data_IF_851378194968
#
_entry.id   IF_851378194968
#
_cell.length_a   1.000
_cell.length_b   1.000
_cell.length_c   1.000
_cell.angle_alpha   90.00
_cell.angle_beta   90.00
_cell.angle_gamma   90.00
#
_symmetry.space_group_name_H-M   'P 1'
#
loop_
_entity.id
_entity.type
_entity.pdbx_description
1 polymer ?
#
# COMPACT_ATOMS: atom_id res chain seq x y z
N UNK A 1 -39.49 75.06 82.36
CA UNK A 1 -39.47 75.22 80.92
C UNK A 1 -37.32 74.52 80.76
N UNK A 2 -37.36 73.69 79.48
CA UNK A 2 -35.99 73.41 79.56
C UNK A 2 -35.29 72.41 79.94
N UNK A 3 -34.89 71.36 79.34
CA UNK A 3 -34.12 70.93 78.00
C UNK A 3 -33.62 69.47 78.92
N UNK A 4 -33.75 68.58 77.97
CA UNK A 4 -33.31 67.21 78.25
C UNK A 4 -31.94 67.37 76.63
N UNK A 5 -31.29 66.13 76.77
CA UNK A 5 -30.01 65.74 76.10
C UNK A 5 -28.68 66.42 76.29
N UNK A 6 -28.29 64.73 76.72
CA UNK A 6 -26.85 64.78 76.79
C UNK A 6 -26.32 62.85 77.02
N UNK A 7 -27.07 62.28 75.99
CA UNK A 7 -26.49 61.01 76.37
C UNK A 7 -26.46 60.42 74.52
N UNK A 8 -25.88 61.31 73.51
CA UNK A 8 -26.32 60.63 71.94
C UNK A 8 -24.94 60.98 71.15
N UNK A 9 -24.25 61.15 71.97
CA UNK A 9 -22.83 61.59 71.40
C UNK A 9 -21.64 60.60 71.80
N UNK A 10 -21.76 59.55 72.77
CA UNK A 10 -20.96 58.56 72.32
C UNK A 10 -20.54 57.64 71.44
N UNK A 11 -22.38 57.18 70.80
CA UNK A 11 -22.22 55.98 70.24
C UNK A 11 -21.83 56.51 68.31
N UNK A 12 -21.58 57.24 67.94
CA UNK A 12 -21.67 58.17 66.58
C UNK A 12 -19.99 58.08 65.87
N UNK A 13 -19.14 57.93 66.92
CA UNK A 13 -17.65 57.89 66.55
C UNK A 13 -17.55 56.79 66.58
N UNK A 14 -18.20 55.65 67.22
CA UNK A 14 -17.28 54.11 67.21
C UNK A 14 -17.96 53.62 65.99
N UNK A 15 -19.18 54.35 65.34
CA UNK A 15 -19.87 53.68 64.01
C UNK A 15 -19.01 54.11 63.24
N UNK A 16 -18.93 55.31 63.03
CA UNK A 16 -18.20 55.71 61.99
C UNK A 16 -16.73 55.15 61.32
N UNK A 17 -16.22 54.57 62.54
CA UNK A 17 -14.76 54.09 62.08
C UNK A 17 -14.65 52.33 61.75
N UNK A 18 -15.86 51.66 62.31
CA UNK A 18 -16.06 50.43 61.87
C UNK A 18 -16.79 50.60 59.94
N UNK A 19 -17.09 51.77 59.62
CA UNK A 19 -17.70 52.19 58.07
C UNK A 19 -16.69 51.93 57.13
N UNK A 20 -15.70 53.25 57.33
CA UNK A 20 -14.37 53.38 56.56
C UNK A 20 -13.24 52.00 56.73
N UNK A 21 -12.86 51.02 57.64
CA UNK A 21 -12.62 49.55 57.42
C UNK A 21 -13.25 48.56 56.45
N UNK A 22 -14.59 48.90 56.28
CA UNK A 22 -15.18 48.26 55.39
C UNK A 22 -15.11 48.35 54.02
N UNK A 23 -14.47 49.76 53.29
CA UNK A 23 -14.38 50.02 51.97
C UNK A 23 -13.03 49.36 51.62
N UNK A 24 -12.33 48.49 52.30
CA UNK A 24 -10.71 47.87 51.71
C UNK A 24 -11.40 46.20 52.02
N UNK A 25 -12.44 46.33 51.51
CA UNK A 25 -12.63 44.83 50.83
C UNK A 25 -11.63 45.04 49.65
N UNK A 26 -10.81 44.31 49.07
CA UNK A 26 -10.15 44.25 47.42
C UNK A 26 -11.32 44.07 46.67
N UNK A 27 -11.78 45.02 45.69
CA UNK A 27 -12.25 44.98 44.18
C UNK A 27 -12.67 43.27 44.22
N UNK A 28 -13.81 42.79 44.39
CA UNK A 28 -14.46 41.59 44.24
C UNK A 28 -13.96 40.98 42.69
N UNK A 29 -12.61 40.11 42.77
CA UNK A 29 -11.82 39.84 41.79
C UNK A 29 -13.13 39.11 40.95
N UNK A 30 -12.81 39.72 39.37
CA UNK A 30 -13.88 39.92 38.48
C UNK A 30 -13.93 38.24 38.53
N UNK A 31 -15.19 37.46 38.69
CA UNK A 31 -15.16 36.28 38.59
C UNK A 31 -15.03 35.73 36.64
N UNK A 32 -15.20 36.68 36.02
CA UNK A 32 -14.21 36.46 34.73
C UNK A 32 -13.09 35.98 34.72
N UNK A 33 -12.19 36.24 35.72
CA UNK A 33 -10.30 36.36 35.49
C UNK A 33 -10.47 34.76 35.60
N UNK A 34 -11.07 34.00 36.41
CA UNK A 34 -11.13 33.10 37.49
C UNK A 34 -11.42 31.72 36.01
N UNK A 35 -12.40 32.39 35.32
CA UNK A 35 -13.02 31.47 34.54
C UNK A 35 -12.20 31.52 32.96
N UNK A 36 -11.12 32.29 33.08
CA UNK A 36 -10.08 32.40 31.72
C UNK A 36 -9.10 31.75 32.07
N UNK A 37 -8.55 31.76 33.32
CA UNK A 37 -7.54 30.88 33.70
C UNK A 37 -7.63 29.71 33.55
N UNK A 38 -8.89 28.99 34.30
CA UNK A 38 -9.92 28.00 34.08
C UNK A 38 -9.47 27.38 32.28
N UNK A 39 -9.88 28.22 32.09
CA UNK A 39 -9.96 27.74 30.49
C UNK A 39 -8.54 27.84 29.32
N UNK A 40 -8.00 28.21 29.85
CA UNK A 40 -6.42 28.35 29.42
C UNK A 40 -6.01 27.04 29.96
N UNK A 41 -6.26 26.68 31.40
CA UNK A 41 -5.61 25.30 32.01
C UNK A 41 -6.39 24.39 31.70
N UNK A 42 -7.46 24.28 30.89
CA UNK A 42 -7.93 23.18 30.47
C UNK A 42 -7.98 22.76 29.16
N UNK A 43 -7.19 24.21 28.71
CA UNK A 43 -6.70 23.59 27.01
C UNK A 43 -6.14 22.76 26.54
N UNK A 44 -6.65 21.66 25.70
CA UNK A 44 -6.25 20.59 25.03
C UNK A 44 -6.11 20.57 24.11
N UNK A 45 -4.99 19.94 23.06
CA UNK A 45 -5.31 19.25 21.88
C UNK A 45 -6.33 18.26 21.49
N UNK A 46 -6.90 18.69 20.86
CA UNK A 46 -8.02 17.05 20.45
C UNK A 46 -7.38 16.24 19.77
N UNK A 47 -8.27 14.89 20.16
CA UNK A 47 -7.26 13.19 19.60
C UNK A 47 -7.48 13.82 18.16
N UNK A 48 -6.48 13.12 17.04
CA UNK A 48 -6.62 13.43 15.83
C UNK A 48 -7.31 12.14 15.84
N UNK A 49 -7.95 12.40 14.56
CA UNK A 49 -8.75 11.20 13.55
C UNK A 49 -7.56 10.18 12.89
N UNK A 50 -6.94 9.60 12.73
CA UNK A 50 -5.57 9.35 11.97
C UNK A 50 -6.22 8.49 11.10
N UNK A 51 -5.82 8.83 9.75
CA UNK A 51 -6.15 7.68 8.66
C UNK A 51 -5.59 6.72 8.81
N UNK A 52 -5.85 5.64 8.40
CA UNK A 52 -5.12 4.25 7.88
C UNK A 52 -4.75 4.68 6.00
N UNK A 53 -3.43 3.74 6.25
CA UNK A 53 -2.87 3.35 4.64
C UNK A 53 -4.17 2.65 3.55
N UNK A 54 -4.02 3.52 2.91
CA UNK A 54 -5.02 2.17 1.74
C UNK A 54 -4.71 1.46 1.39
N UNK A 55 -4.95 0.06 1.37
CA UNK A 55 -4.67 -1.07 1.31
C UNK A 55 -4.60 -1.33 0.07
N UNK A 56 -3.30 -1.51 -0.41
CA UNK A 56 -3.09 -2.55 -2.14
C UNK A 56 -3.61 -3.95 -2.23
N UNK A 57 -4.11 -3.59 -3.70
CA UNK A 57 -4.60 -4.89 -4.11
C UNK A 57 -3.77 -5.71 -5.40
N UNK A 58 -3.88 -6.38 -5.03
CA UNK A 58 -2.82 -7.44 -5.65
C UNK A 58 -3.87 -8.80 -6.24
N UNK A 59 -3.64 -8.86 -7.83
CA UNK A 59 -4.26 -9.99 -8.68
C UNK A 59 -3.11 -10.71 -9.19
N UNK A 60 -3.16 -12.04 -8.67
CA UNK A 60 -2.01 -12.82 -9.82
C UNK A 60 -2.45 -13.31 -10.89
N UNK A 61 -1.02 -13.67 -11.41
CA UNK A 61 -1.08 -14.07 -12.89
C UNK A 61 -2.03 -15.00 -13.09
N UNK A 62 -2.82 -15.28 -14.62
CA UNK A 62 -3.41 -16.32 -14.30
C UNK A 62 -2.52 -16.92 -15.98
N UNK A 63 -3.72 -18.60 -16.19
CA UNK A 63 -3.01 -19.17 -17.22
C UNK A 63 -4.14 -19.68 -17.33
N UNK A 64 -4.68 -19.81 -18.70
CA UNK A 64 -6.16 -20.45 -19.38
C UNK A 64 -5.66 -20.98 -20.26
N UNK A 65 -5.93 -22.81 -19.63
CA UNK A 65 -5.28 -23.80 -20.55
C UNK A 65 -5.81 -24.18 -22.16
N UNK A 66 -5.70 -24.13 -23.58
CA UNK A 66 -5.89 -24.26 -24.35
C UNK A 66 -6.94 -25.09 -24.69
N UNK A 67 -8.54 -25.21 -24.79
CA UNK A 67 -9.68 -25.95 -24.68
C UNK A 67 -9.06 -26.73 -25.98
N UNK A 68 -8.56 -26.68 -26.95
CA UNK A 68 -8.24 -27.36 -28.80
C UNK A 68 -7.09 -28.08 -28.44
N UNK A 69 -6.18 -27.58 -27.55
CA UNK A 69 -4.65 -28.46 -26.83
C UNK A 69 -5.21 -29.81 -26.43
N UNK A 70 -6.21 -29.54 -25.21
CA UNK A 70 -7.12 -30.21 -24.77
C UNK A 70 -7.93 -31.07 -25.53
N UNK A 71 -8.50 -31.02 -26.34
CA UNK A 71 -9.46 -31.70 -27.44
C UNK A 71 -8.55 -32.67 -28.53
N UNK A 72 -7.10 -32.21 -28.72
CA UNK A 72 -6.03 -32.58 -29.64
C UNK A 72 -5.60 -33.48 -29.20
N UNK A 73 -5.19 -33.62 -27.71
CA UNK A 73 -4.37 -34.62 -26.38
C UNK A 73 -5.60 -35.44 -26.33
N UNK A 74 -6.51 -35.01 -25.83
CA UNK A 74 -7.83 -36.60 -25.83
C UNK A 74 -7.86 -37.23 -27.06
N UNK A 75 -8.27 -36.22 -28.14
CA UNK A 75 -8.30 -37.10 -29.50
C UNK A 75 -7.23 -38.07 -30.02
N UNK A 76 -5.71 -37.83 -29.76
CA UNK A 76 -4.48 -38.66 -29.81
C UNK A 76 -4.58 -39.68 -28.95
N UNK A 77 -5.13 -39.51 -27.78
CA UNK A 77 -5.15 -40.87 -26.53
C UNK A 77 -6.07 -41.25 -26.93
N UNK A 78 -7.47 -41.01 -27.84
CA UNK A 78 -8.36 -42.27 -28.14
C UNK A 78 -8.42 -42.95 -29.60
N UNK A 79 -6.82 -42.67 -30.42
CA UNK A 79 -7.04 -43.26 -31.44
C UNK A 79 -6.31 -45.00 -31.17
N UNK A 80 -5.64 -45.41 -29.93
CA UNK A 80 -5.48 -46.64 -29.96
C UNK A 80 -6.53 -47.99 -29.85
N UNK A 81 -7.59 -46.99 -29.52
CA UNK A 81 -9.04 -47.56 -28.77
C UNK A 81 -10.01 -47.90 -30.10
N UNK A 82 -9.69 -46.70 -31.24
CA UNK A 82 -11.31 -46.70 -31.73
C UNK A 82 -10.60 -46.77 -33.01
N UNK A 83 -9.58 -46.66 -33.43
CA UNK A 83 -8.43 -47.42 -34.58
C UNK A 83 -8.97 -45.78 -35.85
N UNK A 84 -9.31 -45.18 -35.13
CA UNK A 84 -9.35 -43.75 -36.08
C UNK A 84 -9.01 -42.75 -36.26
N UNK A 85 -8.91 -41.58 -36.89
CA UNK A 85 -8.02 -40.27 -36.14
C UNK A 85 -9.47 -39.14 -36.48
N UNK A 86 -9.32 -38.14 -35.11
CA UNK A 86 -10.49 -37.91 -34.91
C UNK A 86 -10.38 -36.68 -35.89
N UNK A 87 -11.65 -35.70 -36.67
CA UNK A 87 -11.40 -34.96 -37.10
C UNK A 87 -10.20 -33.38 -36.28
N UNK A 88 -10.75 -33.08 -35.13
CA UNK A 88 -10.15 -32.51 -33.99
C UNK A 88 -8.34 -32.36 -34.42
N UNK A 89 -7.84 -33.63 -34.31
CA UNK A 89 -6.46 -34.33 -34.28
C UNK A 89 -6.09 -33.86 -36.18
N UNK A 90 -6.71 -34.39 -36.89
CA UNK A 90 -6.52 -33.72 -38.58
C UNK A 90 -6.63 -32.45 -38.74
N UNK A 91 -7.84 -31.94 -38.00
CA UNK A 91 -7.30 -30.04 -38.40
C UNK A 91 -5.83 -29.90 -37.61
N UNK A 92 -5.58 -30.42 -36.33
CA UNK A 92 -4.29 -29.67 -35.94
C UNK A 92 -3.34 -29.94 -36.57
N UNK A 93 -3.25 -31.24 -37.42
CA UNK A 93 -1.91 -31.33 -38.39
C UNK A 93 -2.29 -30.82 -39.41
N UNK A 94 -3.03 -30.13 -39.91
CA UNK A 94 -3.43 -29.11 -41.22
C UNK A 94 -2.77 -27.76 -40.78
N UNK A 95 -3.44 -27.00 -39.75
CA UNK A 95 -2.66 -25.89 -38.96
C UNK A 95 -1.51 -25.82 -38.30
N UNK A 96 -0.81 -27.09 -37.93
CA UNK A 96 0.44 -26.82 -37.74
C UNK A 96 1.56 -27.42 -39.29
N UNK A 97 1.18 -27.88 -40.06
CA UNK A 97 1.66 -27.99 -41.74
C UNK A 97 1.88 -26.88 -42.11
N UNK A 98 0.87 -26.08 -42.36
CA UNK A 98 0.83 -24.57 -43.09
C UNK A 98 1.70 -23.45 -41.36
N UNK A 99 1.70 -23.76 -40.09
CA UNK A 99 2.43 -22.77 -39.37
C UNK A 99 3.84 -23.12 -39.64
N UNK A 100 4.42 -24.46 -39.50
CA UNK A 100 5.72 -25.44 -39.95
C UNK A 100 6.25 -24.30 -41.36
N UNK A 101 5.17 -24.57 -42.39
CA UNK A 101 5.43 -23.59 -43.74
C UNK A 101 5.51 -22.42 -43.71
N UNK A 102 4.91 -21.65 -43.14
CA UNK A 102 4.61 -20.17 -43.04
C UNK A 102 6.06 -19.89 -42.22
N UNK A 103 6.30 -20.28 -41.34
CA UNK A 103 7.75 -20.08 -40.83
C UNK A 103 9.14 -20.59 -41.78
N UNK A 104 8.98 -21.54 -42.45
CA UNK A 104 10.41 -21.91 -42.88
C UNK A 104 10.85 -23.01 -42.34
N UNK A 105 10.39 -23.44 -41.41
CA UNK A 105 10.74 -24.58 -40.14
C UNK A 105 10.00 -26.03 -40.19
N UNK A 106 10.89 -26.72 -40.61
CA UNK A 106 10.57 -28.69 -40.65
C UNK A 106 9.84 -29.47 -39.12
N UNK A 107 9.19 -29.89 -39.44
CA UNK A 107 8.41 -30.99 -37.93
C UNK A 107 10.41 -31.76 -37.71
N UNK A 108 10.86 -32.10 -38.52
CA UNK A 108 11.68 -32.46 -38.02
C UNK A 108 13.39 -31.98 -37.08
N UNK A 109 13.27 -30.92 -37.85
CA UNK A 109 14.05 -30.02 -37.28
C UNK A 109 13.73 -29.70 -35.86
N UNK A 110 12.55 -29.34 -35.88
CA UNK A 110 12.07 -29.38 -33.98
C UNK A 110 12.64 -30.41 -33.30
N UNK A 111 11.88 -31.14 -33.69
CA UNK A 111 11.98 -32.80 -33.36
C UNK A 111 13.48 -33.12 -32.92
N UNK A 112 14.44 -32.56 -33.36
CA UNK A 112 15.93 -32.57 -33.38
C UNK A 112 16.70 -31.93 -32.45
N UNK A 113 15.81 -31.03 -32.33
CA UNK A 113 16.84 -30.11 -31.39
C UNK A 113 15.89 -30.19 -29.80
N UNK A 114 14.45 -30.62 -29.85
CA UNK A 114 14.68 -31.07 -28.50
C UNK A 114 14.99 -32.60 -27.86
N UNK A 115 16.27 -32.59 -27.68
CA UNK A 115 16.97 -33.43 -27.32
C UNK A 115 16.68 -33.35 -25.41
N UNK A 116 16.81 -34.30 -24.72
CA UNK A 116 16.89 -34.70 -23.30
C UNK A 116 17.78 -33.40 -22.49
N UNK A 117 18.40 -33.26 -23.09
CA UNK A 117 19.60 -32.23 -22.56
C UNK A 117 18.52 -30.84 -22.53
N UNK A 118 18.34 -30.15 -23.73
CA UNK A 118 17.17 -29.24 -24.30
C UNK A 118 16.45 -29.23 -23.35
N UNK A 119 15.06 -30.39 -23.11
CA UNK A 119 14.04 -30.58 -22.47
C UNK A 119 14.58 -30.03 -20.73
N UNK A 120 15.69 -30.95 -20.44
CA UNK A 120 15.97 -30.38 -19.26
C UNK A 120 16.67 -28.61 -18.67
N UNK A 121 17.09 -28.37 -19.81
CA UNK A 121 17.45 -26.87 -19.55
C UNK A 121 16.25 -26.00 -19.80
N UNK A 122 15.10 -26.12 -20.65
CA UNK A 122 14.07 -25.69 -20.92
C UNK A 122 13.33 -25.70 -19.48
N UNK A 123 13.16 -27.19 -18.85
CA UNK A 123 12.12 -27.30 -17.74
C UNK A 123 12.85 -26.15 -16.81
N UNK A 124 14.15 -26.32 -16.45
CA UNK A 124 15.27 -26.21 -15.10
C UNK A 124 15.41 -24.48 -15.12
N UNK A 125 15.53 -24.00 -16.26
CA UNK A 125 15.90 -22.45 -16.71
C UNK A 125 15.20 -21.54 -17.57
N UNK A 126 14.08 -22.22 -17.91
CA UNK A 126 12.55 -21.87 -18.88
C UNK A 126 13.68 -20.92 -20.05
N UNK A 127 14.58 -21.64 -21.05
CA UNK A 127 15.48 -20.99 -21.58
C UNK A 127 15.41 -22.27 -23.03
N UNK A 128 15.12 -21.67 -23.96
CA UNK A 128 15.66 -22.56 -25.32
C UNK A 128 17.15 -22.90 -25.29
N UNK A 129 17.41 -23.62 -25.84
CA UNK A 129 18.50 -24.02 -26.94
C UNK A 129 18.44 -22.35 -28.01
N UNK A 130 19.80 -22.01 -28.83
CA UNK A 130 19.69 -20.91 -29.55
C UNK A 130 19.49 -21.30 -30.86
N UNK A 131 19.69 -22.38 -31.47
CA UNK A 131 18.81 -23.16 -31.96
C UNK A 131 17.50 -23.27 -32.95
N UNK A 132 16.59 -23.40 -31.21
CA UNK A 132 15.39 -23.33 -30.98
C UNK A 132 14.48 -21.71 -30.83
N UNK A 133 15.44 -20.81 -30.77
CA UNK A 133 14.99 -19.83 -29.77
C UNK A 133 13.81 -19.15 -30.94
N UNK A 134 14.95 -18.93 -32.08
CA UNK A 134 14.13 -18.37 -33.45
C UNK A 134 12.89 -18.97 -33.69
N UNK A 135 13.00 -19.98 -34.06
CA UNK A 135 12.16 -21.40 -34.47
C UNK A 135 10.86 -21.17 -33.69
N UNK A 136 10.83 -21.71 -32.40
CA UNK A 136 9.91 -21.52 -31.72
C UNK A 136 8.90 -20.03 -31.57
N UNK A 137 9.76 -19.24 -31.33
CA UNK A 137 9.10 -17.31 -31.06
C UNK A 137 8.74 -17.19 -32.44
N UNK A 138 8.49 -17.90 -33.93
CA UNK A 138 8.72 -17.73 -34.82
C UNK A 138 6.89 -18.32 -35.03
N UNK A 139 6.95 -20.20 -34.26
CA UNK A 139 5.58 -20.97 -34.17
C UNK A 139 4.50 -20.28 -33.31
N UNK A 140 5.00 -19.89 -32.31
CA UNK A 140 4.25 -18.96 -31.07
C UNK A 140 3.41 -17.42 -31.44
N UNK A 141 4.23 -16.87 -32.51
CA UNK A 141 3.75 -15.33 -33.58
C UNK A 141 2.79 -15.98 -34.25
N UNK A 142 2.61 -17.14 -34.33
CA UNK A 142 1.86 -17.96 -35.66
C UNK A 142 0.31 -18.07 -35.30
N UNK A 143 -0.25 -17.10 -36.00
CA UNK A 143 -1.81 -17.18 -36.03
C UNK A 143 -2.80 -18.24 -36.26
N UNK A 144 -1.87 -19.18 -36.82
CA UNK A 144 -2.84 -21.02 -36.94
C UNK A 144 -2.40 -21.60 -35.44
N UNK A 145 -1.30 -21.25 -35.14
CA UNK A 145 -0.97 -21.98 -33.41
C UNK A 145 -1.54 -21.16 -32.47
N UNK A 146 -2.36 -20.10 -32.52
CA UNK A 146 -2.39 -19.38 -30.93
C UNK A 146 -3.52 -20.40 -30.66
N UNK A 147 -5.10 -20.62 -31.32
CA UNK A 147 -5.70 -21.12 -30.70
C UNK A 147 -5.48 -22.31 -29.66
N UNK A 148 -4.14 -23.52 -29.55
CA UNK A 148 -3.49 -24.65 -29.41
C UNK A 148 -2.32 -23.60 -28.34
N UNK A 149 -2.29 -22.61 -28.25
CA UNK A 149 -1.75 -22.11 -26.56
C UNK A 149 -1.87 -21.65 -25.65
N UNK A 150 -1.78 -21.99 -24.52
CA UNK A 150 -2.41 -21.53 -22.89
C UNK A 150 -2.59 -19.62 -23.53
N UNK A 151 -3.25 -18.88 -22.65
CA UNK A 151 -3.91 -17.40 -22.70
C UNK A 151 -3.63 -17.03 -21.74
N UNK A 152 -2.67 -15.95 -21.00
CA UNK A 152 -2.16 -15.74 -20.11
C UNK A 152 -2.28 -14.33 -19.77
N UNK A 153 -2.96 -13.57 -17.89
CA UNK A 153 -2.62 -12.32 -17.98
C UNK A 153 -1.28 -11.98 -16.85
N UNK A 154 -1.38 -11.23 -17.28
CA UNK A 154 0.18 -10.20 -15.97
C UNK A 154 -0.41 -10.12 -14.89
N UNK A 155 0.17 -10.45 -13.83
CA UNK A 155 0.10 -9.92 -11.96
C UNK A 155 -0.49 -8.29 -12.50
N UNK A 156 -1.26 -8.14 -11.05
CA UNK A 156 -1.90 -6.47 -11.06
C UNK A 156 -1.70 -6.07 -10.03
N UNK A 157 -0.61 -4.97 -9.71
CA UNK A 157 -0.92 -4.02 -8.46
C UNK A 157 -1.54 -3.30 -8.89
N UNK A 158 -2.59 -2.40 -7.80
CA UNK A 158 -3.91 -1.55 -7.86
C UNK A 158 -4.31 -1.27 -9.33
N UNK A 159 -4.58 -2.66 -10.12
CA UNK A 159 -5.26 -2.70 -11.24
C UNK A 159 -4.39 -1.93 -12.31
N UNK A 160 -3.16 -1.91 -12.19
CA UNK A 160 -2.11 -1.98 -13.19
C UNK A 160 -1.24 -3.17 -13.57
N UNK A 161 -0.86 -3.95 -14.57
CA UNK A 161 -0.02 -4.76 -14.98
C UNK A 161 1.20 -4.71 -14.26
N UNK A 162 2.11 -5.71 -13.96
CA UNK A 162 3.25 -5.72 -13.78
C UNK A 162 4.14 -6.67 -14.07
N UNK A 163 5.10 -6.06 -15.42
CA UNK A 163 6.02 -7.04 -16.45
C UNK A 163 7.02 -7.26 -15.37
N UNK A 164 8.39 -8.11 -15.69
CA UNK A 164 9.28 -8.72 -15.53
C UNK A 164 10.19 -7.28 -15.24
N UNK A 165 9.98 -6.19 -15.54
CA UNK A 165 10.66 -4.64 -15.76
C UNK A 165 9.93 -3.69 -15.48
N UNK A 166 8.33 -3.38 -15.11
CA UNK A 166 8.21 -2.60 -14.03
C UNK A 166 8.71 -2.32 -12.82
N UNK A 167 9.39 -0.95 -12.88
CA UNK A 167 10.46 -0.51 -11.97
C UNK A 167 9.26 0.48 -10.78
N UNK A 168 8.43 1.02 -11.50
CA UNK A 168 7.49 1.96 -10.61
C UNK A 168 6.18 2.08 -11.40
N UNK A 169 5.21 2.20 -10.70
CA UNK A 169 3.72 2.42 -10.73
C UNK A 169 3.32 3.69 -10.08
N UNK A 170 2.14 3.63 -10.73
CA UNK A 170 1.53 5.54 -9.91
C UNK A 170 1.15 5.65 -8.74
N UNK A 171 1.76 6.07 -7.78
CA UNK A 171 1.80 6.14 -6.40
C UNK A 171 0.97 7.22 -5.89
N UNK A 172 0.36 7.46 -5.37
CA UNK A 172 -0.63 8.90 -4.52
C UNK A 172 0.50 10.00 -3.93
N UNK A 173 0.61 10.99 -4.43
CA UNK A 173 1.46 11.97 -4.38
C UNK A 173 0.98 12.61 -2.60
N UNK A 174 2.19 12.35 -1.66
CA UNK A 174 1.71 12.52 -0.19
C UNK A 174 1.56 14.26 -0.55
N UNK A 175 0.37 14.39 0.43
CA UNK A 175 -0.16 16.07 0.57
C UNK A 175 1.38 17.25 1.08
N UNK A 176 1.08 18.11 0.98
CA UNK A 176 1.93 19.06 1.87
C UNK A 176 1.99 19.04 3.30
N UNK A 177 2.96 19.53 4.08
CA UNK A 177 2.57 18.87 5.40
C UNK A 177 2.37 20.45 6.09
N UNK A 178 1.51 20.55 6.27
CA UNK A 178 1.27 22.21 7.36
C UNK A 178 2.61 21.97 8.25
N UNK A 179 3.08 23.62 8.14
CA UNK A 179 4.32 23.61 9.69
C UNK A 179 3.58 24.02 10.81
N UNK A 180 4.22 23.41 11.88
CA UNK A 180 3.99 23.77 13.16
C UNK A 180 4.15 25.39 13.12
N UNK A 181 3.14 26.06 14.40
CA UNK A 181 4.36 27.45 14.93
C UNK A 181 4.93 27.01 15.14
N UNK A 182 5.81 28.13 15.48
CA UNK A 182 7.53 28.47 16.47
C UNK A 182 6.35 28.97 17.47
N UNK A 183 6.57 28.89 18.48
CA UNK A 183 6.02 29.23 19.81
C UNK A 183 7.51 30.07 20.27
N UNK A 184 7.13 31.17 20.65
CA UNK A 184 8.30 32.57 21.41
C UNK A 184 7.52 32.36 22.70
N UNK A 185 8.68 32.54 23.93
CA UNK A 185 8.45 32.37 25.31
C UNK A 185 7.92 34.13 25.34
N UNK A 186 7.08 34.57 26.19
CA UNK A 186 6.82 35.71 26.26
C UNK A 186 7.29 36.57 27.33
N UNK A 187 8.67 37.60 26.70
CA UNK A 187 9.17 37.89 27.59
C UNK A 187 8.84 39.11 28.10
N UNK A 188 8.32 39.10 29.30
CA UNK A 188 7.39 40.04 30.27
C UNK A 188 8.71 40.60 31.00
N UNK A 189 8.48 41.61 31.34
CA UNK A 189 9.49 42.54 32.20
C UNK A 189 8.84 43.36 33.29
N UNK A 190 7.81 43.14 33.96
CA UNK A 190 7.38 44.01 34.63
C UNK A 190 7.24 43.15 35.75
N UNK A 191 7.11 44.00 37.13
CA UNK A 191 6.71 43.48 38.47
C UNK A 191 5.36 42.74 38.75
N UNK A 192 4.38 42.90 37.63
CA UNK A 192 3.02 42.87 38.60
C UNK A 192 2.69 41.23 38.43
N UNK A 193 2.08 40.59 39.56
CA UNK A 193 2.06 39.47 39.83
C UNK A 193 0.76 38.72 38.95
N UNK A 194 -0.29 39.18 38.71
CA UNK A 194 -1.13 38.86 37.44
C UNK A 194 -0.70 38.43 36.03
N UNK A 195 0.38 39.51 35.68
CA UNK A 195 0.74 39.22 34.40
C UNK A 195 1.73 38.29 34.24
N UNK A 196 2.75 38.45 35.20
CA UNK A 196 3.41 36.82 35.65
C UNK A 196 3.00 35.62 35.71
N UNK A 197 1.91 35.97 36.71
CA UNK A 197 1.12 34.23 36.84
C UNK A 197 0.36 34.09 34.94
N UNK A 198 -0.32 34.80 34.25
CA UNK A 198 -1.20 34.71 33.02
C UNK A 198 0.23 34.14 31.75
N UNK A 199 1.15 35.05 32.19
CA UNK A 199 2.58 34.36 30.79
C UNK A 199 3.20 33.10 31.49
N UNK A 200 3.14 32.84 32.80
CA UNK A 200 3.76 31.28 33.17
C UNK A 200 2.42 30.14 33.15
N UNK A 201 1.16 30.50 33.19
CA UNK A 201 0.34 29.84 32.48
C UNK A 201 0.06 29.40 31.51
N UNK A 202 0.34 30.52 30.50
CA UNK A 202 0.40 30.38 28.86
C UNK A 202 1.91 29.45 28.51
N UNK A 203 3.09 29.62 29.27
CA UNK A 203 3.93 28.77 28.63
C UNK A 203 4.28 27.65 28.99
N UNK A 204 3.45 27.60 30.37
CA UNK A 204 3.30 26.27 31.00
C UNK A 204 2.13 25.17 29.91
N UNK A 205 0.94 26.14 29.37
CA UNK A 205 -0.38 25.38 28.74
C UNK A 205 0.40 25.18 27.04
N UNK A 206 1.44 26.08 26.58
CA UNK A 206 1.80 25.61 25.60
C UNK A 206 2.97 24.65 25.13
N UNK A 207 3.67 24.62 26.72
CA UNK A 207 4.82 23.05 26.67
C UNK A 207 4.06 22.21 26.67
N UNK A 208 2.95 22.22 27.40
CA UNK A 208 2.14 20.74 27.25
C UNK A 208 1.59 20.13 25.81
N UNK A 209 0.64 21.53 25.43
CA UNK A 209 0.52 21.47 23.90
C UNK A 209 1.27 20.66 23.00
N UNK A 210 2.52 21.50 23.07
CA UNK A 210 3.89 20.50 22.16
C UNK A 210 4.67 19.51 22.81
N UNK A 211 4.39 19.31 24.13
CA UNK A 211 4.04 17.97 24.74
C UNK A 211 3.71 16.83 23.86
N UNK A 212 2.26 17.19 23.84
CA UNK A 212 1.21 16.38 23.26
C UNK A 212 0.86 16.23 21.70
N UNK A 213 1.26 17.40 20.91
CA UNK A 213 1.79 17.05 19.67
C UNK A 213 3.04 16.13 19.33
N UNK A 214 4.17 15.98 20.33
CA UNK A 214 5.61 15.42 19.66
C UNK A 214 4.69 13.85 20.01
N UNK A 215 4.11 13.70 21.12
CA UNK A 215 3.44 12.16 20.92
C UNK A 215 2.18 11.98 20.51
N UNK A 216 2.07 12.26 19.70
CA UNK A 216 1.01 12.15 18.23
C UNK A 216 1.84 11.60 17.14
N UNK A 217 2.88 12.68 16.71
CA UNK A 217 3.62 12.73 15.49
C UNK A 217 4.60 11.07 15.90
N UNK A 218 4.90 10.73 17.12
CA UNK A 218 5.77 9.90 17.81
C UNK A 218 4.63 8.47 17.96
N UNK A 219 3.69 8.55 17.83
CA UNK A 219 2.53 7.64 17.87
C UNK A 219 2.41 7.28 16.16
N UNK A 220 2.13 8.32 14.93
CA UNK A 220 2.21 8.24 13.57
C UNK A 220 3.11 7.78 13.25
N UNK A 221 4.43 8.32 13.35
CA UNK A 221 5.62 7.60 12.96
C UNK A 221 6.13 6.24 13.35
N UNK A 222 5.71 5.66 14.71
CA UNK A 222 5.46 4.22 15.27
C UNK A 222 4.65 3.61 14.06
N UNK A 223 3.22 3.82 13.08
CA UNK A 223 2.79 3.38 13.17
C UNK A 223 3.31 3.08 11.36
N UNK A 224 3.61 4.11 10.86
CA UNK A 224 4.57 4.52 9.84
C UNK A 224 5.63 3.10 9.78
N UNK A 225 6.37 3.30 10.65
CA UNK A 225 7.67 1.87 10.64
C UNK A 225 6.79 0.81 10.50
N UNK A 226 6.31 0.62 11.53
CA UNK A 226 5.06 -0.96 11.48
C UNK A 226 4.89 -1.40 10.19
N UNK A 227 3.61 -0.15 9.64
CA UNK A 227 3.47 -0.68 8.23
C UNK A 227 4.72 -0.98 7.56
N UNK A 228 5.82 -0.33 7.14
CA UNK A 228 6.63 -0.29 6.51
C UNK A 228 7.62 -1.61 6.33
N UNK A 229 8.04 -2.20 7.84
CA UNK A 229 8.62 -3.23 8.12
C UNK A 229 7.71 -4.63 7.65
N UNK A 230 6.35 -4.51 7.99
CA UNK A 230 5.35 -5.14 7.45
C UNK A 230 5.52 -5.75 6.12
N UNK A 231 5.81 -4.30 5.32
CA UNK A 231 5.25 -4.52 3.75
C UNK A 231 7.01 -4.95 3.15
N UNK A 232 8.50 -4.92 4.20
CA UNK A 232 9.46 -5.37 3.83
C UNK A 232 9.43 -7.12 3.59
N UNK A 233 9.19 -7.08 5.01
CA UNK A 233 8.87 -8.92 5.49
C UNK A 233 8.26 -9.58 4.38
N UNK A 234 7.20 -9.41 3.63
CA UNK A 234 6.33 -10.10 2.75
C UNK A 234 6.76 -10.34 1.67
N UNK A 235 7.96 -9.86 1.06
CA UNK A 235 8.60 -9.53 -0.16
C UNK A 235 9.07 -10.89 -0.16
N UNK A 236 9.89 -11.74 0.83
CA UNK A 236 10.84 -12.32 1.21
C UNK A 236 9.82 -13.91 0.92
N UNK A 237 8.34 -13.67 1.78
CA UNK A 237 6.97 -14.89 1.55
C UNK A 237 6.55 -14.98 0.05
N UNK A 238 6.53 -13.81 -0.25
CA UNK A 238 5.74 -13.50 -1.53
C UNK A 238 6.65 -14.76 -2.55
N UNK A 239 7.95 -13.89 -2.54
CA UNK A 239 9.08 -14.64 -3.49
C UNK A 239 9.00 -16.22 -3.49
N UNK A 240 9.01 -16.79 -2.22
CA UNK A 240 9.01 -18.20 -1.54
C UNK A 240 8.01 -18.79 -2.49
N UNK A 241 6.76 -18.03 -2.25
CA UNK A 241 5.35 -18.68 -2.67
C UNK A 241 5.29 -18.82 -4.09
N UNK A 242 6.07 -17.74 -4.59
CA UNK A 242 5.66 -17.83 -6.31
C UNK A 242 6.61 -18.79 -6.95
N UNK A 243 7.98 -18.75 -6.36
CA UNK A 243 8.78 -20.21 -6.83
C UNK A 243 8.28 -21.34 -6.53
N UNK A 244 7.79 -21.75 -5.38
CA UNK A 244 7.31 -23.38 -5.23
C UNK A 244 5.91 -23.28 -6.30
N UNK A 245 5.16 -22.30 -6.84
CA UNK A 245 3.97 -22.51 -7.31
C UNK A 245 4.67 -22.69 -8.88
N UNK A 246 5.17 -21.70 -9.41
CA UNK A 246 5.68 -22.07 -10.83
C UNK A 246 6.56 -23.20 -10.68
N UNK A 247 7.53 -24.02 -9.48
CA UNK A 247 8.20 -24.95 -9.62
C UNK A 247 6.60 -26.47 -9.95
N UNK A 248 5.75 -26.50 -9.52
CA UNK A 248 4.92 -27.65 -8.99
C UNK A 248 4.40 -26.87 -10.79
N UNK A 249 4.04 -25.84 -11.31
CA UNK A 249 3.27 -26.32 -12.72
C UNK A 249 4.36 -26.01 -13.70
N UNK A 250 5.16 -26.20 -14.17
CA UNK A 250 6.43 -27.01 -14.54
C UNK A 250 6.22 -28.21 -14.46
N UNK A 251 6.54 -28.58 -13.36
CA UNK A 251 6.67 -30.46 -13.11
C UNK A 251 5.11 -30.73 -13.86
N UNK A 252 4.21 -30.71 -13.56
CA UNK A 252 3.09 -30.77 -14.07
C UNK A 252 2.84 -30.70 -15.61
N UNK A 253 3.11 -29.60 -16.37
CA UNK A 253 3.80 -29.64 -17.54
C UNK A 253 5.04 -30.69 -17.88
N UNK A 254 5.98 -31.29 -17.44
CA UNK A 254 6.80 -31.99 -18.20
C UNK A 254 5.96 -33.29 -17.94
N UNK A 255 5.08 -34.04 -16.96
CA UNK A 255 4.46 -35.03 -16.61
C UNK A 255 3.48 -35.36 -17.93
N UNK A 256 2.54 -33.86 -18.15
CA UNK A 256 1.86 -33.85 -19.61
C UNK A 256 2.21 -34.11 -20.87
N UNK A 257 3.57 -33.57 -20.65
CA UNK A 257 4.61 -33.60 -21.48
C UNK A 257 4.89 -35.43 -22.18
N UNK A 258 5.16 -35.93 -21.39
CA UNK A 258 5.64 -37.33 -21.10
C UNK A 258 4.69 -38.28 -21.56
N UNK A 259 3.54 -37.82 -20.93
CA UNK A 259 2.06 -38.65 -21.49
C UNK A 259 1.54 -38.41 -22.66
N UNK A 260 1.41 -37.00 -22.96
CA UNK A 260 1.33 -36.50 -24.92
C UNK A 260 2.42 -37.45 -25.97
N UNK A 261 3.74 -37.63 -25.02
CA UNK A 261 4.56 -38.33 -25.74
C UNK A 261 3.85 -39.99 -26.48
N UNK A 262 4.04 -40.33 -25.21
CA UNK A 262 3.51 -41.86 -25.27
C UNK A 262 2.02 -42.17 -25.90
N UNK A 263 1.01 -41.97 -25.68
CA UNK A 263 -0.06 -41.13 -26.27
C UNK A 263 0.08 -41.39 -28.11
N UNK A 264 0.91 -40.72 -27.93
CA UNK A 264 1.54 -40.51 -30.13
C UNK A 264 2.10 -41.23 -30.07
N UNK A 265 3.05 -41.75 -29.51
CA UNK A 265 3.67 -43.19 -30.11
C UNK A 265 2.41 -44.64 -30.14
N UNK A 266 1.64 -44.57 -29.31
CA UNK A 266 0.81 -45.30 -29.50
C UNK A 266 0.17 -45.36 -30.14
N UNK A 267 -0.29 -43.75 -31.01
CA UNK A 267 -1.28 -43.48 -31.56
C UNK A 267 -0.57 -43.63 -33.44
N UNK A 268 1.03 -43.83 -33.22
CA UNK A 268 1.51 -43.66 -34.77
C UNK A 268 1.04 -44.04 -35.70
N UNK A 269 0.73 -45.79 -35.72
CA UNK A 269 0.33 -46.77 -36.62
C UNK A 269 -0.93 -46.29 -37.18
N UNK A 270 -1.93 -45.71 -36.85
CA UNK A 270 -2.96 -45.35 -37.62
C UNK A 270 -2.75 -43.97 -38.12
N UNK A 271 -2.01 -42.82 -37.56
CA UNK A 271 -1.65 -41.25 -37.43
C UNK A 271 -0.99 -41.71 -39.10
N UNK A 272 -0.11 -42.84 -39.13
CA UNK A 272 1.12 -42.77 -40.24
C UNK A 272 2.67 -41.58 -39.88
N UNK A 273 2.99 -41.87 -40.96
CA UNK A 273 4.81 -41.52 -40.24
C UNK A 273 4.83 -39.70 -40.01
N UNK A 274 4.16 -39.31 -41.25
CA UNK A 274 4.17 -38.04 -41.67
C UNK A 274 2.93 -36.84 -40.18
N UNK A 275 2.17 -37.27 -40.29
CA UNK A 275 0.62 -36.66 -39.58
C UNK A 275 1.79 -37.00 -37.80
N UNK A 276 2.23 -37.97 -37.60
CA UNK A 276 2.90 -38.30 -36.62
C UNK A 276 4.21 -37.55 -35.95
N UNK A 277 5.01 -37.06 -36.94
CA UNK A 277 6.18 -36.07 -37.17
C UNK A 277 5.89 -34.87 -36.98
N UNK A 278 4.20 -34.48 -37.78
CA UNK A 278 4.03 -33.08 -37.85
C UNK A 278 3.26 -32.55 -36.07
N UNK A 279 2.79 -33.67 -35.55
CA UNK A 279 1.99 -33.39 -34.27
C UNK A 279 3.20 -33.78 -33.30
N UNK A 280 4.40 -34.22 -33.28
CA UNK A 280 4.60 -34.65 -32.03
C UNK A 280 6.04 -32.88 -32.56
N UNK A 281 6.45 -32.82 -33.27
CA UNK A 281 6.96 -31.45 -33.20
C UNK A 281 5.74 -30.22 -32.47
N UNK A 282 4.51 -30.00 -33.09
CA UNK A 282 3.39 -29.52 -32.20
C UNK A 282 3.53 -29.57 -30.75
N UNK A 283 3.82 -30.96 -30.43
CA UNK A 283 3.88 -30.98 -28.97
C UNK A 283 4.97 -30.58 -28.20
N UNK A 284 6.21 -30.56 -28.97
CA UNK A 284 7.43 -29.97 -27.93
C UNK A 284 6.97 -28.65 -28.27
N UNK A 285 6.19 -27.89 -29.14
CA UNK A 285 6.57 -26.37 -29.77
C UNK A 285 5.08 -26.20 -28.49
N UNK A 286 4.35 -26.69 -28.33
CA UNK A 286 3.31 -26.44 -26.73
C UNK A 286 3.87 -26.41 -25.60
N UNK A 287 4.33 -27.70 -25.58
CA UNK A 287 5.53 -27.79 -24.06
C UNK A 287 6.34 -26.40 -24.11
N UNK A 288 6.79 -26.07 -25.00
CA UNK A 288 7.99 -24.65 -24.75
C UNK A 288 7.45 -23.65 -24.92
N UNK A 289 6.15 -23.20 -25.88
CA UNK A 289 5.51 -22.58 -25.18
C UNK A 289 4.79 -22.23 -23.87
N UNK A 290 4.47 -23.20 -22.91
CA UNK A 290 3.60 -23.21 -21.95
C UNK A 290 5.00 -23.01 -20.74
N UNK A 291 6.42 -23.51 -21.06
CA UNK A 291 7.11 -22.94 -20.09
C UNK A 291 8.02 -22.34 -20.16
N UNK A 292 8.08 -21.35 -21.36
CA UNK A 292 8.51 -19.97 -21.61
C UNK A 292 6.99 -19.07 -21.17
N UNK A 293 5.95 -19.10 -21.14
CA UNK A 293 4.66 -18.50 -20.37
C UNK A 293 5.31 -18.36 -18.80
N UNK A 294 5.63 -19.84 -18.30
CA UNK A 294 5.44 -19.47 -16.97
C UNK A 294 6.80 -18.97 -16.38
N UNK A 295 7.88 -19.16 -16.76
CA UNK A 295 9.16 -18.28 -16.67
C UNK A 295 8.90 -17.00 -16.72
N UNK A 296 7.92 -16.28 -17.90
CA UNK A 296 7.82 -14.91 -17.83
C UNK A 296 6.67 -14.46 -16.92
N UNK A 297 5.82 -14.90 -16.64
CA UNK A 297 4.60 -14.46 -15.51
C UNK A 297 5.92 -14.83 -14.19
N UNK A 298 6.10 -16.38 -13.62
CA UNK A 298 7.09 -16.37 -12.86
C UNK A 298 8.08 -14.90 -12.55
N UNK A 299 8.75 -14.35 -13.29
CA UNK A 299 9.81 -12.84 -13.47
C UNK A 299 8.19 -12.09 -13.09
N UNK A 300 7.26 -12.05 -13.45
CA UNK A 300 6.13 -10.59 -13.38
C UNK A 300 6.13 -11.03 -12.20
N UNK A 301 5.65 -11.68 -11.53
CA UNK A 301 5.02 -12.23 -9.96
C UNK A 301 5.83 -12.11 -8.57
N UNK A 302 7.43 -12.32 -9.68
CA UNK A 302 8.49 -12.35 -8.21
C UNK A 302 9.08 -10.43 -8.24
N UNK A 303 8.65 -9.67 -9.48
CA UNK A 303 8.81 -8.38 -9.62
C UNK A 303 7.45 -7.71 -8.85
N UNK A 304 6.23 -8.30 -8.89
CA UNK A 304 5.21 -7.80 -8.76
C UNK A 304 5.29 -7.94 -6.75
N UNK A 305 5.67 -9.14 -6.43
CA UNK A 305 5.91 -9.07 -4.36
C UNK A 305 6.99 -7.73 -4.11
N UNK A 306 7.69 -6.76 -5.05
CA UNK A 306 8.72 -5.69 -4.66
C UNK A 306 7.70 -4.79 -4.96
N UNK A 307 7.21 -4.83 -6.22
CA UNK A 307 6.22 -3.11 -6.48
C UNK A 307 5.05 -3.65 -5.40
N UNK A 308 4.52 -4.95 -5.27
CA UNK A 308 3.28 -4.52 -3.65
C UNK A 308 4.16 -3.48 -2.66
N UNK A 309 5.38 -4.07 -2.32
CA UNK A 309 6.07 -3.76 -1.18
C UNK A 309 6.08 -2.06 -1.52
N UNK A 310 6.67 -1.56 -2.53
CA UNK A 310 6.65 -0.18 -2.35
C UNK A 310 5.51 0.74 -2.69
N UNK A 311 4.71 0.07 -3.50
CA UNK A 311 3.02 0.87 -3.58
C UNK A 311 2.23 1.21 -1.64
N UNK A 312 2.49 -0.74 -0.92
CA UNK A 312 2.56 -0.59 0.47
C UNK A 312 2.96 0.60 1.13
N UNK A 313 4.55 1.23 0.83
CA UNK A 313 5.30 2.06 2.24
C UNK A 313 4.74 3.32 0.99
N UNK A 314 4.48 3.64 -0.19
CA UNK A 314 3.72 5.40 -0.59
C UNK A 314 2.33 5.33 -0.14
N UNK A 315 1.63 4.02 0.64
CA UNK A 315 0.22 4.47 1.06
C UNK A 315 0.48 4.66 2.17
N UNK A 316 1.76 4.32 3.28
CA UNK A 316 1.84 4.31 4.92
C UNK A 316 2.09 6.05 4.32
N UNK A 317 3.81 5.97 3.42
CA UNK A 317 3.66 8.04 3.38
C UNK A 317 2.61 8.78 3.00
N UNK A 318 1.98 8.32 2.63
CA UNK A 318 0.50 9.41 2.31
C UNK A 318 -0.12 9.54 3.52
N UNK A 319 -0.40 8.54 4.74
CA UNK A 319 -1.25 8.36 5.30
C UNK A 319 -0.89 9.04 6.75
N UNK A 320 1.00 9.08 6.84
CA UNK A 320 1.87 9.58 7.75
C UNK A 320 1.63 11.24 7.62
N UNK A 321 2.19 11.55 6.46
CA UNK A 321 1.76 12.97 6.13
C UNK A 321 0.53 13.64 6.22
N UNK A 322 -0.47 12.78 6.02
CA UNK A 322 -1.75 13.57 6.03
C UNK A 322 -1.96 13.80 7.74
N UNK A 323 -1.61 12.82 8.21
CA UNK A 323 -1.99 12.75 10.06
C UNK A 323 -1.31 13.76 10.15
N UNK A 324 0.31 13.64 10.20
CA UNK A 324 1.19 14.83 10.30
C UNK A 324 0.41 16.44 10.10
N UNK A 325 0.13 16.47 9.14
CA UNK A 325 -0.28 17.78 8.65
C UNK A 325 -1.66 17.90 9.57
N UNK A 326 -2.40 16.85 10.03
CA UNK A 326 -3.83 17.63 10.57
C UNK A 326 -3.33 17.73 12.11
N UNK A 327 -2.21 16.94 12.63
CA UNK A 327 -1.73 17.17 13.97
C UNK A 327 -1.56 18.56 14.05
N UNK A 328 -0.41 19.01 13.12
CA UNK A 328 0.13 20.58 13.08
C UNK A 328 -0.86 21.79 13.11
N UNK A 329 -2.16 21.34 12.29
CA UNK A 329 -3.27 22.10 12.13
C UNK A 329 -4.21 22.25 13.43
N UNK A 330 -4.06 21.23 14.12
CA UNK A 330 -4.75 21.35 15.27
C UNK A 330 -4.09 21.84 16.74
N UNK A 331 -2.57 21.54 16.40
CA UNK A 331 -1.69 22.77 17.74
C UNK A 331 -1.63 23.60 17.16
N UNK A 332 -1.71 24.08 15.97
CA UNK A 332 -2.03 25.82 15.73
C UNK A 332 -2.77 26.38 16.00
N UNK A 333 -4.12 25.90 15.81
CA UNK A 333 -5.47 26.40 15.91
C UNK A 333 -5.74 26.54 17.57
N UNK A 334 -5.01 25.54 18.61
CA UNK A 334 -4.94 25.15 20.01
C UNK A 334 -4.16 26.16 20.37
N UNK A 335 -2.90 26.36 19.83
CA UNK A 335 -1.88 27.81 20.41
C UNK A 335 -2.54 28.93 20.20
N UNK A 336 -3.44 28.91 18.57
CA UNK A 336 -4.16 30.66 18.76
C UNK A 336 -5.19 30.61 19.32
N UNK A 337 -6.01 29.61 20.14
CA UNK A 337 -6.88 30.01 21.25
C UNK A 337 -6.18 30.25 22.31
N UNK A 338 -5.07 29.42 23.00
CA UNK A 338 -4.51 30.06 24.18
C UNK A 338 -4.18 30.98 23.92
N UNK A 339 -3.33 31.84 22.59
CA UNK A 339 -3.04 33.29 22.88
C UNK A 339 -4.19 34.33 22.70
N UNK A 340 -5.32 33.65 22.07
CA UNK A 340 -6.48 34.48 22.28
C UNK A 340 -7.13 34.55 24.36
N UNK A 341 -6.97 34.07 24.21
CA UNK A 341 -7.15 33.50 26.07
C UNK A 341 -6.27 34.27 26.96
N UNK A 342 -4.70 34.31 26.88
CA UNK A 342 -4.09 34.92 27.27
C UNK A 342 -4.03 36.52 27.26
N UNK A 343 -4.39 36.89 26.00
CA UNK A 343 -4.57 38.07 25.51
C UNK A 343 -5.41 39.08 26.35
N UNK A 344 -6.93 38.39 26.67
CA UNK A 344 -7.57 38.42 27.33
C UNK A 344 -7.55 38.45 28.46
N UNK A 345 -6.91 37.85 29.33
CA UNK A 345 -6.21 37.74 30.78
C UNK A 345 -5.37 39.00 30.88
N UNK A 346 -4.71 39.40 29.97
CA UNK A 346 -3.72 40.41 30.16
C UNK A 346 -4.55 41.47 30.24
N UNK A 347 -5.27 41.60 29.61
CA UNK A 347 -6.16 43.02 29.51
C UNK A 347 -6.87 42.77 30.30
N UNK A 348 -7.55 41.65 30.78
CA UNK A 348 -8.28 41.66 32.57
C UNK A 348 -6.94 42.58 33.72
N UNK A 349 -6.11 41.61 33.61
CA UNK A 349 -5.02 41.95 34.56
C UNK A 349 -5.10 43.71 34.59
N UNK A 350 -5.16 44.34 33.76
CA UNK A 350 -4.43 45.52 33.28
C UNK A 350 -5.50 46.45 33.98
N UNK A 351 -7.07 46.17 33.51
CA UNK A 351 -8.32 46.98 34.11
C UNK A 351 -8.24 46.91 35.55
N UNK A 352 -7.64 45.51 36.21
CA UNK A 352 -7.38 45.13 37.94
C UNK A 352 -6.35 46.48 38.11
N UNK A 353 -5.97 46.72 37.79
CA UNK A 353 -4.24 48.01 38.23
C UNK A 353 -5.16 49.14 38.28
N UNK A 354 -5.82 49.54 36.57
CA UNK A 354 -6.18 51.11 36.82
C UNK A 354 -6.98 51.26 37.50
N UNK A 355 -7.78 50.18 38.18
CA UNK A 355 -9.04 50.93 39.53
C UNK A 355 -8.39 51.56 41.11
N UNK A 356 -7.23 52.01 41.19
CA UNK A 356 -6.35 52.36 41.94
C UNK A 356 -6.31 53.81 42.37
#
# INVERSE_FOLDING_TARGET
>A
MKTATHKILGFITVFGIFLTLHQCTPPSEDPSIEFLFRDLRNLKMPEPNLRLATPTVVTSATVVSSTLAAAVTNGIAGIPGSGQVPAVVSQAVADANAAFGDAGISPSTIIAGFTPEAITTLTNSGQLPGSLQGPINNLRANNRLRPYFPVSSLPQVNGQPVTPTTTTLPTPTPPAIIPAVVLTPVNYNGSDACFKEANDLFDNVTRDLNASRVSQIASVNGTYNTDKSSADNEVTSCAAGTQQTYSLLVAAAKSALDASLANLQAAQPTLGSANYTTLLALTYVQYANLILTYNDLQKAELNACVVTRDARIAAAVVARDTNISQINEAFNNTVRTAQALVLQLLDSCHNQGSGR
#
